data_IF_925012094657
#
_entry.id   IF_925012094657
#
_cell.length_a   1.000
_cell.length_b   1.000
_cell.length_c   1.000
_cell.angle_alpha   90.00
_cell.angle_beta   90.00
_cell.angle_gamma   90.00
#
_symmetry.space_group_name_H-M   'P 1'
#
loop_
_entity.id
_entity.type
_entity.pdbx_description
1 polymer ?
#
# COMPACT_ATOMS: atom_id res chain seq x y z
N UNK A 1 -4.26 5.80 0.61
CA UNK A 1 -3.10 5.45 0.38
C UNK A 1 -2.23 6.10 -0.26
N UNK A 2 -1.29 7.02 -0.28
CA UNK A 2 -0.73 7.93 -1.19
C UNK A 2 0.52 7.16 -1.07
N UNK A 3 0.97 7.45 -2.62
CA UNK A 3 2.09 7.52 -3.47
C UNK A 3 3.57 7.92 -2.96
N UNK A 4 4.68 7.88 -3.00
CA UNK A 4 5.99 7.65 -2.58
C UNK A 4 6.24 9.67 -2.44
N UNK A 5 5.29 10.16 -3.82
CA UNK A 5 5.93 11.54 -3.85
C UNK A 5 4.21 12.44 -3.65
N UNK A 6 3.63 11.92 -2.81
CA UNK A 6 2.46 12.40 -2.21
C UNK A 6 1.44 13.22 -2.78
N UNK A 7 1.31 11.93 -4.29
CA UNK A 7 -0.05 12.14 -5.05
C UNK A 7 -0.83 11.00 -4.50
N UNK A 8 -2.12 11.47 -4.94
CA UNK A 8 -3.45 10.84 -4.49
C UNK A 8 -3.57 9.55 -5.71
N UNK A 9 -2.80 10.38 -7.26
CA UNK A 9 -3.57 9.51 -7.97
C UNK A 9 -1.97 8.72 -8.55
N UNK A 10 -2.62 7.99 -9.69
CA UNK A 10 -1.76 6.42 -10.26
C UNK A 10 -0.78 7.64 -10.45
N UNK A 11 0.81 6.56 -10.55
CA UNK A 11 1.91 7.64 -10.96
C UNK A 11 2.05 8.34 -12.61
N UNK A 12 2.35 8.99 -13.19
CA UNK A 12 2.72 9.93 -14.19
C UNK A 12 4.04 9.87 -14.83
N UNK A 13 4.47 10.24 -15.97
CA UNK A 13 5.63 10.67 -16.88
C UNK A 13 5.89 11.74 -15.70
N UNK A 14 7.56 12.07 -14.96
CA UNK A 14 8.03 13.36 -14.54
C UNK A 14 8.76 13.92 -15.64
N UNK A 15 8.34 14.89 -15.40
CA UNK A 15 9.53 16.35 -16.15
C UNK A 15 10.73 15.92 -15.86
N UNK A 16 11.56 15.87 -17.06
CA UNK A 16 13.04 15.99 -17.53
C UNK A 16 13.12 17.23 -17.19
N UNK A 17 14.39 17.35 -16.73
CA UNK A 17 15.19 18.98 -16.34
C UNK A 17 16.41 19.00 -17.43
N UNK A 18 16.49 18.23 -17.86
CA UNK A 18 18.21 18.20 -18.02
C UNK A 18 18.15 18.07 -19.66
N UNK A 19 17.40 17.89 -20.44
CA UNK A 19 17.67 18.22 -22.05
C UNK A 19 16.85 19.77 -22.33
N UNK A 20 17.30 20.19 -23.29
CA UNK A 20 16.78 21.81 -23.88
C UNK A 20 15.19 21.71 -24.27
N UNK A 21 14.92 20.90 -24.25
CA UNK A 21 13.15 20.63 -23.98
C UNK A 21 12.80 19.85 -23.28
N UNK A 22 12.34 20.76 -22.12
CA UNK A 22 11.17 20.66 -21.09
C UNK A 22 10.26 20.13 -21.36
N UNK A 23 10.37 18.24 -21.09
CA UNK A 23 9.42 17.68 -21.06
C UNK A 23 8.41 18.09 -19.99
N UNK A 24 7.33 18.15 -20.35
CA UNK A 24 5.73 18.34 -19.47
C UNK A 24 5.64 16.86 -19.06
N UNK A 25 5.05 16.73 -17.85
CA UNK A 25 4.30 15.91 -17.33
C UNK A 25 3.34 15.60 -17.92
N UNK A 26 2.76 14.09 -19.11
CA UNK A 26 1.93 13.88 -19.50
C UNK A 26 0.77 12.98 -18.22
N UNK A 27 -0.28 13.81 -18.20
CA UNK A 27 -0.99 13.64 -17.92
C UNK A 27 -1.70 11.75 -17.89
N UNK A 28 -1.92 11.29 -16.78
CA UNK A 28 -2.04 9.61 -16.68
C UNK A 28 -1.90 8.70 -18.13
N UNK A 29 -0.49 8.76 -18.56
CA UNK A 29 0.22 8.26 -19.51
C UNK A 29 0.37 7.02 -19.54
N UNK A 30 1.34 6.82 -17.76
CA UNK A 30 1.44 5.36 -17.84
C UNK A 30 0.22 4.29 -17.32
N UNK A 31 -0.80 4.97 -17.41
CA UNK A 31 -2.51 4.19 -17.02
C UNK A 31 -2.56 3.55 -18.45
N UNK A 32 -2.69 4.99 -19.48
CA UNK A 32 -2.71 4.82 -20.48
C UNK A 32 -1.82 3.13 -21.42
N UNK A 33 -0.50 3.27 -20.85
CA UNK A 33 0.43 2.54 -21.70
C UNK A 33 0.15 1.16 -20.74
N UNK A 34 -0.69 0.76 -19.88
CA UNK A 34 -0.48 -0.52 -18.78
C UNK A 34 -1.76 -0.72 -19.63
N UNK A 35 -2.72 -0.01 -19.82
CA UNK A 35 -3.74 -0.38 -20.32
C UNK A 35 -3.72 -0.91 -22.03
N UNK A 36 -2.75 -0.30 -22.40
CA UNK A 36 -2.52 -0.78 -24.00
C UNK A 36 -1.96 -2.50 -24.16
N UNK A 37 -0.73 -2.10 -22.68
CA UNK A 37 0.32 -3.52 -22.52
C UNK A 37 -1.09 -4.87 -22.74
N UNK A 38 -1.90 -4.49 -21.84
CA UNK A 38 -3.14 -5.53 -21.18
C UNK A 38 -3.55 -6.34 -22.46
N UNK A 39 -4.17 -5.23 -23.64
CA UNK A 39 -4.85 -5.81 -24.65
C UNK A 39 -4.15 -5.98 -25.62
N UNK A 40 -3.02 -5.78 -25.91
CA UNK A 40 -2.23 -5.82 -27.03
C UNK A 40 -1.11 -6.56 -27.14
N UNK A 41 -0.31 -6.93 -25.78
CA UNK A 41 0.98 -7.64 -25.42
C UNK A 41 0.93 -8.90 -25.31
N UNK A 42 -0.58 -9.13 -24.60
CA UNK A 42 -0.68 -10.21 -24.15
C UNK A 42 -1.35 -11.43 -24.90
N UNK A 43 -0.63 -12.90 -24.56
CA UNK A 43 -1.59 -13.76 -24.90
C UNK A 43 -2.94 -13.71 -24.63
N UNK A 44 -3.69 -14.44 -25.14
CA UNK A 44 -5.73 -14.58 -24.37
C UNK A 44 -5.13 -15.53 -23.18
N UNK A 45 -4.25 -16.45 -22.75
CA UNK A 45 -4.20 -16.98 -21.41
C UNK A 45 -3.46 -16.40 -20.79
N UNK A 46 -2.21 -15.37 -21.01
CA UNK A 46 -2.09 -14.38 -19.62
C UNK A 46 -3.05 -12.91 -19.44
N UNK A 47 -3.71 -12.76 -20.23
CA UNK A 47 -5.04 -11.89 -20.32
C UNK A 47 -5.80 -12.50 -19.26
N UNK A 48 -6.38 -14.32 -19.50
CA UNK A 48 -7.29 -14.71 -18.62
C UNK A 48 -6.63 -14.60 -16.79
N UNK A 49 -5.36 -14.92 -16.45
CA UNK A 49 -4.61 -15.01 -15.42
C UNK A 49 -4.67 -13.17 -15.04
N UNK A 50 -4.14 -12.29 -15.82
CA UNK A 50 -4.35 -10.82 -15.41
C UNK A 50 -5.72 -10.20 -14.96
N UNK A 51 -6.63 -10.89 -15.66
CA UNK A 51 -8.30 -10.31 -15.56
C UNK A 51 -8.54 -11.13 -13.78
N UNK A 52 -7.83 -12.46 -13.56
CA UNK A 52 -8.14 -13.19 -12.63
C UNK A 52 -7.43 -12.41 -11.03
N UNK A 53 -6.24 -11.72 -11.58
CA UNK A 53 -5.61 -11.26 -10.71
C UNK A 53 -6.23 -9.47 -10.11
N UNK A 54 -6.32 -8.53 -10.94
CA UNK A 54 -7.57 -7.41 -11.08
C UNK A 54 -8.71 -8.02 -10.03
N UNK A 55 -9.12 -9.08 -10.49
CA UNK A 55 -11.13 -9.61 -9.97
C UNK A 55 -10.28 -9.48 -8.50
N UNK A 56 -9.13 -10.44 -8.39
CA UNK A 56 -9.06 -10.40 -6.89
C UNK A 56 -8.17 -9.44 -6.09
N UNK A 57 -7.91 -8.50 -6.58
CA UNK A 57 -7.84 -6.97 -6.19
C UNK A 57 -8.87 -6.08 -5.93
N UNK A 58 -9.88 -6.36 -6.86
CA UNK A 58 -11.25 -5.42 -6.47
C UNK A 58 -11.98 -6.67 -5.86
N UNK A 59 -12.57 -7.65 -5.47
CA UNK A 59 -12.71 -8.84 -4.30
C UNK A 59 -12.37 -8.64 -3.15
N UNK A 60 -11.36 -8.30 -2.91
CA UNK A 60 -9.85 -8.10 -1.93
C UNK A 60 -9.90 -6.59 -1.66
N UNK A 61 -11.05 -6.11 -1.95
CA UNK A 61 -11.23 -4.61 -1.28
C UNK A 61 -11.35 -4.05 -0.07
N UNK A 62 -10.96 -5.51 0.67
CA UNK A 62 -10.46 -5.06 2.53
C UNK A 62 -9.14 -5.06 2.26
N UNK A 63 -8.94 -3.07 1.84
CA UNK A 63 -7.72 -2.51 2.53
C UNK A 63 -7.81 -3.55 3.91
N UNK A 64 -6.50 -4.43 4.15
CA UNK A 64 -6.19 -4.78 5.35
C UNK A 64 -5.89 -3.58 6.62
N UNK A 65 -6.78 -3.15 7.10
CA UNK A 65 -7.20 -2.10 7.57
C UNK A 65 -6.27 -2.01 8.78
N UNK A 66 -5.36 -1.15 8.48
CA UNK A 66 -4.59 -0.59 9.66
C UNK A 66 -5.10 -0.24 10.81
N UNK A 67 -6.46 -0.24 11.00
CA UNK A 67 -7.53 -0.65 11.96
C UNK A 67 -7.27 -1.42 12.66
N UNK A 68 -7.64 -2.78 11.96
CA UNK A 68 -7.42 -3.79 13.03
C UNK A 68 -6.44 -4.26 13.37
N UNK A 69 -5.13 -4.11 12.97
CA UNK A 69 -3.57 -4.22 13.26
C UNK A 69 -3.96 -2.98 14.52
N UNK A 70 -3.87 -2.08 14.16
CA UNK A 70 -4.24 -1.23 15.67
C UNK A 70 -4.71 -1.66 16.12
N UNK A 71 -5.85 -2.11 16.68
CA UNK A 71 -6.88 -2.75 17.43
C UNK A 71 -6.02 -3.85 18.24
N UNK A 72 -5.21 -4.78 17.71
CA UNK A 72 -4.94 -6.18 18.33
C UNK A 72 -3.33 -5.33 18.89
N UNK A 73 -2.60 -4.45 18.37
CA UNK A 73 -1.66 -3.76 19.01
C UNK A 73 -1.73 -2.63 20.46
N UNK A 74 -3.38 -2.07 19.95
CA UNK A 74 -3.54 -1.48 21.29
C UNK A 74 -4.23 -2.44 22.37
N UNK A 75 -4.61 -3.07 22.49
CA UNK A 75 -5.31 -4.28 23.38
C UNK A 75 -3.73 -4.56 23.99
N UNK A 76 -3.13 -5.76 23.44
CA UNK A 76 -1.80 -6.06 23.69
C UNK A 76 -1.16 -4.93 24.27
N UNK A 77 -0.81 -3.97 23.88
CA UNK A 77 -0.47 -2.65 25.09
C UNK A 77 -0.99 -2.26 26.10
N UNK A 78 -2.35 -2.36 26.34
CA UNK A 78 -2.93 -2.02 27.26
C UNK A 78 -3.08 -2.95 28.61
N UNK A 79 -3.07 -4.59 28.13
CA UNK A 79 -3.02 -5.66 28.37
C UNK A 79 -1.27 -5.66 29.25
N UNK A 80 -0.38 -5.13 28.45
CA UNK A 80 0.95 -5.41 28.94
C UNK A 80 1.25 -4.13 30.29
N UNK A 81 1.11 -2.95 29.93
CA UNK A 81 0.20 -2.09 30.85
C UNK A 81 -0.23 -1.85 32.61
N UNK A 82 -1.15 -3.08 31.80
CA UNK A 82 -2.35 -3.03 33.33
C UNK A 82 -1.33 -4.29 34.12
N UNK A 83 -0.16 -5.32 33.63
CA UNK A 83 0.58 -5.93 34.54
C UNK A 83 2.13 -5.27 34.90
N UNK A 84 2.27 -3.66 34.76
CA UNK A 84 3.10 -3.27 35.03
C UNK A 84 3.01 -2.79 36.88
N UNK A 85 2.09 -2.30 37.49
CA UNK A 85 1.71 -2.67 38.60
C UNK A 85 2.48 -3.69 39.45
N UNK A 86 1.58 -5.02 39.02
CA UNK A 86 2.18 -6.51 39.52
C UNK A 86 3.93 -6.52 39.20
N UNK A 87 4.42 -6.17 38.48
CA UNK A 87 5.88 -6.34 38.10
C UNK A 87 6.35 -5.52 38.98
N UNK A 88 6.19 -4.28 39.71
CA UNK A 88 6.56 -3.46 40.23
C UNK A 88 6.37 -4.01 41.54
N UNK A 89 4.94 -4.69 42.20
CA UNK A 89 5.01 -5.52 43.65
C UNK A 89 6.23 -6.38 43.66
N UNK A 90 6.24 -7.56 42.57
CA UNK A 90 6.93 -8.46 43.03
C UNK A 90 8.26 -7.85 42.50
N UNK A 91 8.81 -6.99 42.29
CA UNK A 91 10.42 -6.60 42.53
C UNK A 91 10.84 -5.85 43.60
N UNK A 92 9.75 -5.48 44.35
CA UNK A 92 9.53 -4.96 45.94
C UNK A 92 9.52 -5.61 46.85
N UNK A 93 9.56 -7.00 46.74
CA UNK A 93 9.39 -8.17 47.44
C UNK A 93 10.76 -8.83 47.45
N UNK A 94 11.07 -9.22 46.08
CA UNK A 94 12.49 -9.99 45.76
C UNK A 94 13.62 -8.85 46.23
N UNK A 95 13.62 -7.72 46.50
CA UNK A 95 14.64 -7.13 47.02
C UNK A 95 14.55 -5.78 48.52
#
# INVERSE_FOLDING_TARGET
MMLEDGSPNWPMSKASTTSSYKLAPKTNDNAKAVAKDLVKELTPEEKTIVVGLLAKTIEGGEVVEIRAVSSTFMRIRDELLSLLPLLTWEWKIAH
#
